data_IF_624614426746
#
_entry.id   IF_624614426746
#
_cell.length_a   1.000
_cell.length_b   1.000
_cell.length_c   1.000
_cell.angle_alpha   90.00
_cell.angle_beta   90.00
_cell.angle_gamma   90.00
#
_symmetry.space_group_name_H-M   'P 1'
#
loop_
_entity.id
_entity.type
_entity.pdbx_description
1 polymer ?
#
# COMPACT_ATOMS: atom_id res chain seq x y z
N UNK A 1 -23.57 -16.97 -14.08
CA UNK A 1 -24.15 -15.52 -14.62
C UNK A 1 -23.62 -14.77 -15.89
N UNK A 2 -24.07 -15.77 -16.76
CA UNK A 2 -24.27 -15.26 -18.46
C UNK A 2 -24.24 -14.09 -18.49
N UNK A 3 -23.90 -13.54 -18.91
CA UNK A 3 -23.59 -11.63 -19.53
C UNK A 3 -22.68 -11.85 -20.33
N UNK A 4 -23.39 -11.47 -21.68
CA UNK A 4 -22.91 -10.91 -22.88
C UNK A 4 -21.73 -10.22 -22.94
N UNK A 5 -21.09 -10.09 -22.61
CA UNK A 5 -19.59 -8.82 -22.55
C UNK A 5 -18.78 -9.40 -23.80
N UNK A 6 -19.73 -8.30 -25.09
CA UNK A 6 -18.33 -9.08 -26.28
C UNK A 6 -17.48 -7.94 -25.80
N UNK A 7 -16.37 -8.59 -24.98
CA UNK A 7 -15.33 -7.71 -24.73
C UNK A 7 -14.37 -7.66 -25.67
N UNK A 8 -14.14 -8.70 -26.69
CA UNK A 8 -13.21 -9.11 -27.72
C UNK A 8 -13.63 -8.06 -28.92
N UNK A 9 -15.42 -8.04 -28.83
CA UNK A 9 -15.46 -6.60 -30.13
C UNK A 9 -15.30 -5.29 -29.67
N UNK A 10 -15.29 -4.92 -28.10
CA UNK A 10 -15.19 -3.59 -27.40
C UNK A 10 -13.73 -3.31 -27.53
N UNK A 11 -12.67 -4.09 -26.83
CA UNK A 11 -11.18 -3.73 -27.22
C UNK A 11 -10.47 -3.17 -28.71
N UNK A 12 -11.29 -3.81 -29.88
CA UNK A 12 -10.62 -3.03 -31.33
C UNK A 12 -11.40 -2.01 -31.18
N UNK A 13 -12.85 -1.27 -30.86
CA UNK A 13 -13.82 -0.14 -31.09
C UNK A 13 -13.66 0.67 -30.14
N UNK A 14 -12.69 1.15 -29.54
CA UNK A 14 -12.54 2.23 -28.51
C UNK A 14 -12.22 3.52 -28.86
N UNK A 15 -12.53 3.97 -30.15
CA UNK A 15 -12.68 5.45 -30.54
C UNK A 15 -14.09 5.09 -30.65
N UNK A 16 -15.21 4.48 -29.91
CA UNK A 16 -16.41 4.72 -29.77
C UNK A 16 -16.57 5.33 -28.29
N UNK A 17 -17.04 6.20 -28.08
CA UNK A 17 -17.53 6.23 -26.35
C UNK A 17 -18.52 5.52 -25.88
N UNK A 18 -19.66 5.11 -26.56
CA UNK A 18 -20.26 3.88 -26.24
C UNK A 18 -19.27 2.46 -26.01
N UNK A 19 -18.19 2.25 -26.76
CA UNK A 19 -17.65 0.72 -26.51
C UNK A 19 -16.73 1.43 -25.54
N UNK A 20 -16.09 2.36 -25.43
CA UNK A 20 -15.46 3.04 -24.62
C UNK A 20 -15.66 3.17 -22.87
N UNK A 21 -16.42 3.50 -22.55
CA UNK A 21 -17.69 3.53 -20.89
C UNK A 21 -17.70 2.17 -21.07
N UNK A 22 -18.09 1.42 -21.85
CA UNK A 22 -18.83 0.18 -21.41
C UNK A 22 -17.61 -0.85 -21.41
N UNK A 23 -16.43 -0.85 -21.60
CA UNK A 23 -15.08 -1.24 -20.98
C UNK A 23 -14.50 -0.63 -20.18
N UNK A 24 -14.42 0.63 -19.95
CA UNK A 24 -14.33 0.87 -18.44
C UNK A 24 -15.32 0.92 -17.42
N UNK A 25 -16.37 0.58 -17.84
CA UNK A 25 -17.42 0.18 -16.31
C UNK A 25 -17.34 -1.53 -16.37
N UNK A 26 -16.76 -2.37 -17.19
CA UNK A 26 -16.35 -3.44 -16.93
C UNK A 26 -15.20 -4.03 -16.48
N UNK A 27 -13.81 -2.60 -16.39
CA UNK A 27 -12.79 -2.88 -15.97
C UNK A 27 -13.21 -2.09 -14.45
N UNK A 28 -14.25 -1.48 -14.20
CA UNK A 28 -14.00 -0.88 -13.15
C UNK A 28 -14.78 -2.01 -11.86
N UNK A 29 -15.99 -2.92 -12.92
CA UNK A 29 -16.62 -3.76 -11.78
C UNK A 29 -15.70 -5.03 -11.10
N UNK A 30 -14.58 -5.28 -12.62
CA UNK A 30 -13.47 -6.27 -11.77
C UNK A 30 -12.77 -6.00 -10.63
N UNK A 31 -12.01 -4.57 -11.03
CA UNK A 31 -11.37 -4.16 -9.76
C UNK A 31 -11.99 -3.70 -8.30
N UNK A 32 -13.42 -3.58 -8.43
CA UNK A 32 -14.27 -3.26 -7.27
C UNK A 32 -14.15 -4.48 -6.66
N UNK A 33 -14.33 -6.04 -7.29
CA UNK A 33 -14.24 -7.52 -7.02
C UNK A 33 -13.33 -7.08 -6.72
N UNK A 34 -12.16 -6.92 -7.26
CA UNK A 34 -10.56 -7.72 -6.43
C UNK A 34 -10.38 -6.69 -5.29
N UNK A 35 -10.91 -5.53 -5.38
CA UNK A 35 -10.48 -4.78 -4.00
C UNK A 35 -11.50 -5.31 -2.78
N UNK A 36 -12.90 -5.99 -2.77
CA UNK A 36 -13.27 -6.15 -2.04
C UNK A 36 -12.93 -7.33 -1.77
N UNK A 37 -12.61 -8.52 -2.17
CA UNK A 37 -11.94 -9.79 -2.18
C UNK A 37 -11.03 -9.41 -0.97
N UNK A 38 -9.99 -8.46 -1.46
CA UNK A 38 -8.71 -7.83 -0.69
C UNK A 38 -9.02 -6.89 0.65
N UNK A 39 -10.75 -6.73 0.94
CA UNK A 39 -10.96 -5.50 1.24
C UNK A 39 -10.46 -5.44 2.59
N UNK A 40 -10.43 -6.49 3.63
CA UNK A 40 -9.60 -6.47 5.20
C UNK A 40 -8.31 -5.99 5.11
N UNK A 41 -7.78 -5.91 3.96
CA UNK A 41 -6.25 -5.53 3.80
C UNK A 41 -6.02 -4.54 2.96
N UNK A 42 -6.78 -3.28 2.05
CA UNK A 42 -7.07 -2.35 2.19
C UNK A 42 -7.85 -1.36 2.61
N UNK A 43 -8.61 -2.06 3.96
CA UNK A 43 -9.24 -1.15 4.12
C UNK A 43 -8.35 0.03 5.32
N UNK A 44 -7.64 -0.31 6.00
CA UNK A 44 -7.50 0.48 6.77
C UNK A 44 -6.25 1.65 6.45
N UNK A 45 -5.81 1.70 5.12
CA UNK A 45 -5.20 2.32 4.34
C UNK A 45 -6.43 3.00 3.28
N UNK A 46 -7.16 2.50 2.71
CA UNK A 46 -8.56 3.55 2.27
C UNK A 46 -9.19 4.49 3.00
N UNK A 47 -9.57 4.31 4.45
CA UNK A 47 -9.70 4.69 4.94
C UNK A 47 -8.93 5.91 5.90
N UNK A 48 -7.60 5.81 5.65
CA UNK A 48 -6.46 7.07 5.94
C UNK A 48 -6.09 8.49 5.11
N UNK A 49 -6.17 7.69 4.11
CA UNK A 49 -6.21 8.79 2.82
C UNK A 49 -7.74 9.37 2.56
N UNK A 50 -9.10 8.97 3.18
CA UNK A 50 -10.34 9.68 2.95
C UNK A 50 -10.77 9.18 1.53
N UNK A 51 -10.17 7.75 1.19
CA UNK A 51 -10.52 7.42 -0.27
C UNK A 51 -12.06 6.49 -0.09
N UNK A 52 -12.59 6.68 -0.98
CA UNK A 52 -13.33 5.65 -1.43
C UNK A 52 -13.04 4.31 -1.95
N UNK A 53 -13.39 3.33 -2.01
CA UNK A 53 -13.29 1.43 -2.77
C UNK A 53 -12.83 2.40 -4.09
N UNK A 54 -14.15 2.89 -4.52
CA UNK A 54 -14.94 3.52 -5.80
C UNK A 54 -13.56 4.14 -6.32
N UNK A 55 -13.04 5.31 -5.44
CA UNK A 55 -11.81 6.11 -5.57
C UNK A 55 -10.72 5.01 -6.38
N UNK A 56 -10.00 4.18 -5.44
CA UNK A 56 -9.28 3.45 -5.39
C UNK A 56 -9.31 2.30 -6.74
N UNK A 57 -10.69 2.17 -7.26
CA UNK A 57 -10.83 1.18 -8.26
C UNK A 57 -10.66 1.56 -9.77
N UNK A 58 -10.92 3.28 -9.40
CA UNK A 58 -10.70 4.03 -10.51
C UNK A 58 -9.47 4.05 -11.06
N UNK A 59 -8.66 5.08 -9.96
CA UNK A 59 -7.40 5.05 -9.84
C UNK A 59 -6.73 4.36 -10.48
N UNK A 60 -6.60 2.93 -9.85
CA UNK A 60 -6.06 1.59 -10.52
C UNK A 60 -5.96 1.46 -12.17
N UNK A 61 -7.50 1.81 -12.46
CA UNK A 61 -7.70 1.19 -14.25
C UNK A 61 -7.17 2.76 -15.00
N UNK A 62 -7.47 3.56 -14.28
CA UNK A 62 -7.12 5.23 -14.90
C UNK A 62 -5.75 5.26 -15.84
N UNK A 63 -5.02 4.64 -15.50
CA UNK A 63 -3.65 4.03 -16.24
C UNK A 63 -4.03 3.69 -17.72
N UNK A 64 -4.80 2.75 -18.17
CA UNK A 64 -5.16 1.81 -19.16
C UNK A 64 -5.68 2.70 -20.16
N UNK A 65 -6.57 3.71 -19.80
CA UNK A 65 -7.35 4.47 -20.74
C UNK A 65 -7.24 6.33 -20.62
N UNK A 66 -5.55 6.24 -20.31
CA UNK A 66 -5.14 7.37 -21.25
C UNK A 66 -4.90 7.74 -22.91
N UNK A 67 -5.25 8.20 -23.05
CA UNK A 67 -5.75 8.62 -24.83
C UNK A 67 -3.98 9.33 -25.07
N UNK A 68 -3.06 9.02 -26.01
CA UNK A 68 -2.01 9.87 -26.57
C UNK A 68 -2.45 11.05 -27.19
N UNK A 69 -1.61 11.76 -27.78
CA UNK A 69 -1.85 13.04 -28.59
C UNK A 69 -2.91 13.39 -29.34
N UNK A 70 -2.95 11.54 -30.02
CA UNK A 70 -3.93 11.67 -31.60
C UNK A 70 -5.28 10.84 -30.72
N UNK A 71 -5.34 10.60 -29.33
CA UNK A 71 -6.42 10.48 -28.99
C UNK A 71 -6.79 9.13 -29.18
N UNK A 72 -5.36 8.21 -29.03
CA UNK A 72 -5.32 6.50 -29.15
C UNK A 72 -4.87 6.19 -27.54
N UNK A 73 -6.35 5.20 -27.02
CA UNK A 73 -5.62 4.09 -26.05
C UNK A 73 -4.68 2.95 -25.72
N UNK A 74 -3.05 3.84 -26.05
CA UNK A 74 -2.54 2.78 -26.47
C UNK A 74 -1.72 1.93 -25.10
N UNK A 75 -2.48 2.18 -23.82
CA UNK A 75 -1.85 1.36 -22.78
C UNK A 75 -2.50 -0.45 -22.84
N UNK A 76 -3.99 -0.13 -22.87
CA UNK A 76 -5.13 -1.02 -22.86
C UNK A 76 -4.33 -1.95 -24.40
N UNK A 77 -4.73 -0.68 -25.72
CA UNK A 77 -4.36 -1.91 -26.87
C UNK A 77 -3.13 -2.57 -27.16
N UNK A 78 -1.84 -2.07 -26.53
CA UNK A 78 -0.88 -2.36 -26.48
C UNK A 78 -0.29 -4.18 -25.74
N UNK A 79 -1.30 -3.95 -24.23
CA UNK A 79 -1.18 -5.21 -23.45
C UNK A 79 -2.54 -5.84 -24.13
N UNK A 80 -3.34 -5.69 -24.81
CA UNK A 80 -4.06 -6.51 -25.70
C UNK A 80 -3.40 -7.13 -26.79
N UNK A 81 -2.77 -6.39 -27.51
CA UNK A 81 -2.14 -7.18 -29.12
C UNK A 81 -0.52 -7.90 -28.11
N UNK A 82 -0.41 -7.50 -27.34
CA UNK A 82 0.84 -7.96 -26.89
C UNK A 82 0.66 -9.48 -25.99
N UNK A 83 -0.92 -10.02 -25.71
CA UNK A 83 -1.06 -11.08 -24.75
C UNK A 83 -0.37 -12.36 -25.50
N UNK A 84 -0.03 -13.08 -24.74
CA UNK A 84 0.52 -14.32 -25.15
C UNK A 84 -0.21 -15.51 -24.06
N UNK A 85 -1.18 -16.37 -24.63
CA UNK A 85 -1.46 -17.18 -25.91
C UNK A 85 -2.37 -16.08 -26.79
N UNK A 86 -2.86 -15.93 -28.30
CA UNK A 86 -3.51 -15.27 -28.81
C UNK A 86 -5.10 -15.12 -28.33
N UNK A 87 -5.32 -13.96 -27.79
CA UNK A 87 -7.04 -13.94 -27.50
C UNK A 87 -7.68 -14.09 -28.58
N UNK A 88 -8.50 -15.18 -28.86
CA UNK A 88 -9.03 -15.16 -29.87
C UNK A 88 -10.81 -15.53 -29.59
N UNK A 89 -10.90 -16.11 -28.42
CA UNK A 89 -12.49 -15.92 -27.46
C UNK A 89 -12.87 -15.42 -26.44
N UNK A 90 -14.40 -15.20 -26.20
CA UNK A 90 -14.42 -14.70 -25.38
C UNK A 90 -13.97 -14.38 -24.16
N UNK A 91 -13.64 -15.57 -24.06
CA UNK A 91 -13.36 -16.21 -22.87
C UNK A 91 -12.07 -16.31 -22.27
N UNK A 92 -10.98 -16.03 -23.83
CA UNK A 92 -9.68 -15.55 -23.59
C UNK A 92 -9.33 -14.14 -23.62
N UNK A 93 -10.51 -13.22 -24.03
CA UNK A 93 -10.60 -11.92 -23.63
C UNK A 93 -11.22 -11.62 -22.10
N UNK A 94 -11.83 -12.47 -21.29
CA UNK A 94 -12.78 -11.99 -20.40
C UNK A 94 -10.98 -12.38 -19.06
N UNK A 95 -10.51 -13.30 -19.48
CA UNK A 95 -9.40 -14.16 -18.67
C UNK A 95 -8.04 -13.56 -18.80
N UNK A 96 -7.97 -12.37 -20.10
CA UNK A 96 -6.61 -11.62 -20.12
C UNK A 96 -7.51 -10.05 -19.47
N UNK A 97 -8.51 -9.55 -19.65
CA UNK A 97 -8.90 -8.51 -18.75
C UNK A 97 -8.74 -9.02 -17.26
N UNK A 98 -9.49 -9.87 -16.98
CA UNK A 98 -9.41 -10.01 -15.32
C UNK A 98 -7.59 -10.48 -15.09
N UNK A 99 -6.81 -10.56 -15.33
CA UNK A 99 -5.78 -10.92 -15.64
C UNK A 99 -4.94 -9.38 -15.34
N UNK A 100 -5.15 -8.86 -16.02
CA UNK A 100 -4.55 -7.07 -16.58
C UNK A 100 -5.40 -6.69 -15.58
N UNK A 101 -6.37 -6.40 -14.81
CA UNK A 101 -7.02 -5.08 -14.25
C UNK A 101 -6.63 -5.81 -12.41
N UNK A 102 -6.76 -7.28 -12.59
CA UNK A 102 -6.24 -7.67 -10.68
C UNK A 102 -4.23 -7.52 -10.66
N UNK A 103 -3.63 -7.06 -11.91
CA UNK A 103 -2.36 -6.86 -12.09
C UNK A 103 -2.55 -4.98 -11.58
N UNK A 104 -3.21 -4.73 -12.07
CA UNK A 104 -2.98 -2.94 -11.92
C UNK A 104 -3.91 -2.63 -10.69
N UNK A 105 -4.64 -3.71 -10.10
CA UNK A 105 -5.02 -2.90 -8.57
C UNK A 105 -4.15 -3.53 -7.60
N UNK A 106 -3.24 -4.44 -7.73
CA UNK A 106 -2.14 -4.72 -6.79
C UNK A 106 -0.92 -3.62 -6.74
N UNK A 107 -1.02 -3.16 -8.13
CA UNK A 107 0.46 -2.50 -8.64
C UNK A 107 0.06 -0.89 -7.86
N UNK A 108 -1.44 -0.81 -7.58
CA UNK A 108 -1.77 0.89 -7.22
C UNK A 108 -1.92 0.02 -5.16
N UNK A 109 -2.75 -0.66 -5.01
CA UNK A 109 -2.34 -0.88 -3.72
C UNK A 109 -0.92 -0.58 -3.08
N UNK A 110 0.19 -1.74 -3.61
CA UNK A 110 1.28 -1.26 -3.46
C UNK A 110 1.91 0.16 -3.43
N UNK A 111 1.29 0.85 -4.27
CA UNK A 111 1.52 2.24 -4.25
C UNK A 111 0.93 3.39 -3.33
N UNK A 112 -0.15 3.53 -2.69
CA UNK A 112 -0.66 3.80 -1.66
C UNK A 112 0.08 3.51 -0.89
N UNK A 113 0.13 2.09 -0.68
CA UNK A 113 1.01 1.30 0.47
C UNK A 113 2.27 2.52 1.23
N UNK A 114 3.35 2.77 0.12
CA UNK A 114 4.27 2.98 0.02
C UNK A 114 3.83 4.71 0.25
N UNK A 115 3.36 5.12 -0.36
CA UNK A 115 2.82 6.60 0.22
C UNK A 115 2.28 7.35 1.37
N UNK A 116 1.65 6.30 2.03
CA UNK A 116 1.00 5.99 3.09
C UNK A 116 2.28 6.11 4.28
N UNK A 117 3.18 5.38 4.07
CA UNK A 117 3.96 4.80 4.97
C UNK A 117 5.27 4.68 4.55
N UNK A 118 6.25 5.06 4.62
CA UNK A 118 7.57 5.69 5.15
C UNK A 118 8.41 4.42 5.46
N UNK A 119 8.09 3.67 6.65
CA UNK A 119 9.08 2.51 7.25
C UNK A 119 8.36 1.57 6.45
N UNK A 120 7.10 1.14 5.77
CA UNK A 120 6.89 0.26 5.27
C UNK A 120 7.47 0.74 3.75
N UNK A 121 7.69 1.40 3.44
CA UNK A 121 8.20 1.40 2.01
C UNK A 121 9.71 0.93 1.87
N UNK A 122 10.79 1.57 3.19
CA UNK A 122 11.94 1.27 3.34
C UNK A 122 12.12 -0.12 3.75
N UNK A 123 11.23 -0.58 4.86
CA UNK A 123 10.90 -2.12 4.83
C UNK A 123 10.73 -2.86 3.43
N UNK A 124 9.94 -2.72 2.61
CA UNK A 124 9.71 -3.38 1.42
C UNK A 124 10.77 -3.17 0.24
N UNK A 125 11.53 -2.16 0.51
CA UNK A 125 12.95 -1.91 -0.60
C UNK A 125 13.98 -2.82 -0.11
N UNK A 126 14.23 -3.16 1.18
CA UNK A 126 15.30 -4.21 1.83
C UNK A 126 14.65 -5.55 1.60
N UNK A 127 13.50 -5.61 1.48
CA UNK A 127 12.61 -7.19 0.43
C UNK A 127 13.18 -7.46 -0.35
N UNK A 128 12.86 -6.46 -0.96
CA UNK A 128 12.93 -6.43 -2.86
C UNK A 128 14.41 -6.66 -3.25
N UNK A 129 15.79 -6.05 -2.24
CA UNK A 129 16.83 -6.55 -2.61
C UNK A 129 17.00 -7.25 -2.07
N UNK A 130 16.81 -8.30 -1.10
CA UNK A 130 17.11 -9.57 -0.94
C UNK A 130 16.11 -10.68 -1.44
N UNK A 131 14.61 -10.38 -2.28
CA UNK A 131 14.26 -10.94 -2.99
C UNK A 131 15.75 -11.19 -4.86
N UNK A 132 15.81 -9.98 -5.12
CA UNK A 132 16.58 -9.84 -6.13
C UNK A 132 18.26 -10.88 -6.13
N UNK A 133 18.53 -10.11 -4.77
CA UNK A 133 19.92 -10.97 -4.66
C UNK A 133 20.19 -12.41 -4.08
N UNK A 134 18.59 -13.30 -3.80
CA UNK A 134 18.30 -14.87 -4.02
C UNK A 134 17.70 -14.98 -4.98
N UNK A 135 17.92 -14.17 -6.16
CA UNK A 135 16.86 -14.76 -7.39
C UNK A 135 15.64 -15.33 -7.01
N UNK A 136 14.69 -14.77 -5.88
CA UNK A 136 13.51 -15.05 -5.73
C UNK A 136 12.70 -14.77 -6.72
N UNK A 137 11.52 -15.15 -6.97
CA UNK A 137 10.17 -14.47 -7.98
C UNK A 137 9.45 -14.14 -6.83
N UNK A 138 8.37 -13.28 -7.50
CA UNK A 138 6.20 -12.97 -7.33
C UNK A 138 5.76 -13.23 -8.51
N UNK A 139 5.26 -13.90 -7.68
CA UNK A 139 3.41 -14.63 -8.59
C UNK A 139 2.31 -13.80 -7.71
N UNK A 140 1.29 -13.38 -8.70
CA UNK A 140 -0.08 -13.48 -7.89
C UNK A 140 -0.86 -14.03 -8.30
N UNK A 141 -1.62 -14.38 -7.40
CA UNK A 141 -2.85 -15.36 -6.65
C UNK A 141 -4.01 -14.54 -5.90
N UNK A 142 -5.15 -14.57 -6.62
CA UNK A 142 -6.33 -13.99 -5.83
C UNK A 142 -6.06 -12.38 -4.93
N UNK A 143 -5.44 -11.53 -5.72
CA UNK A 143 -5.25 -10.28 -5.74
C UNK A 143 -4.20 -9.89 -4.48
N UNK A 144 -3.22 -11.58 -4.00
CA UNK A 144 -1.87 -11.15 -3.22
C UNK A 144 -0.94 -11.69 -3.85
N UNK A 145 0.39 -10.80 -3.91
CA UNK A 145 1.71 -10.95 -4.16
C UNK A 145 2.10 -11.98 -2.89
N UNK A 146 2.88 -12.85 -3.68
CA UNK A 146 3.74 -14.30 -3.24
C UNK A 146 5.02 -13.95 -2.95
N UNK A 147 5.78 -14.40 -2.54
CA UNK A 147 7.60 -14.49 -2.86
C UNK A 147 7.49 -16.15 -2.75
N UNK A 148 8.03 -16.73 -3.92
CA UNK A 148 8.17 -18.02 -4.46
C UNK A 148 9.86 -18.33 -4.68
N UNK A 149 10.40 -19.77 -4.84
CA UNK A 149 11.55 -19.98 -5.28
C UNK A 149 11.45 -19.80 -6.74
N UNK A 150 12.33 -19.58 -7.11
CA UNK A 150 13.13 -19.60 -8.75
C UNK A 150 12.64 -20.69 -9.62
N UNK A 151 12.80 -21.93 -8.58
CA UNK A 151 12.51 -22.83 -9.27
C UNK A 151 10.77 -23.18 -9.40
N UNK A 152 10.19 -22.61 -9.40
CA UNK A 152 8.70 -22.32 -9.56
C UNK A 152 8.48 -21.47 -10.34
N UNK A 153 7.62 -21.81 -11.44
CA UNK A 153 7.56 -20.85 -12.88
C UNK A 153 5.53 -20.36 -11.84
N UNK A 154 5.59 -20.78 -10.89
CA UNK A 154 3.62 -20.58 -10.67
C UNK A 154 3.41 -20.88 -9.27
N UNK A 155 2.77 -20.28 -8.58
CA UNK A 155 1.84 -20.89 -7.09
C UNK A 155 1.37 -22.16 -7.10
N UNK A 156 2.33 -23.55 -6.62
CA UNK A 156 1.98 -23.93 -6.51
C UNK A 156 0.75 -24.88 -5.60
N UNK A 157 -0.03 -25.88 -5.07
CA UNK A 157 -0.34 -26.30 -3.61
C UNK A 157 -1.15 -25.03 -3.24
N UNK A 158 -2.24 -25.47 -1.76
CA UNK A 158 -3.22 -24.08 -1.12
C UNK A 158 -1.61 -23.03 -0.44
N UNK A 159 -2.17 -21.67 -1.01
CA UNK A 159 -1.49 -20.79 -0.20
C UNK A 159 -1.91 -20.83 1.46
N UNK A 160 -0.84 -20.37 2.15
CA UNK A 160 -0.85 -20.23 3.29
C UNK A 160 -1.91 -18.51 3.32
N UNK A 161 -3.39 -18.53 4.21
CA UNK A 161 -4.07 -17.28 4.70
C UNK A 161 -3.33 -16.60 5.59
N UNK A 162 -3.62 -15.33 5.06
CA UNK A 162 -2.65 -13.65 5.86
C UNK A 162 -2.60 -14.06 7.38
N UNK A 163 -3.73 -14.59 7.77
CA UNK A 163 -4.40 -14.59 8.79
C UNK A 163 -3.78 -15.81 10.23
N UNK A 164 -3.16 -16.40 8.95
CA UNK A 164 -2.54 -17.76 9.62
C UNK A 164 -0.97 -17.32 9.31
N UNK A 165 -0.47 -16.53 8.27
CA UNK A 165 0.84 -16.67 8.25
C UNK A 165 1.27 -15.31 9.15
N UNK A 166 0.31 -13.90 9.74
CA UNK A 166 0.37 -12.94 10.45
C UNK A 166 0.89 -14.07 11.98
N UNK A 167 0.17 -15.15 12.56
CA UNK A 167 0.44 -15.58 13.70
C UNK A 167 1.87 -16.64 13.70
N UNK A 168 2.44 -16.53 12.54
CA UNK A 168 4.15 -17.44 12.51
C UNK A 168 4.85 -16.85 13.74
N UNK A 169 5.42 -17.47 13.92
CA UNK A 169 6.81 -17.48 15.45
C UNK A 169 7.49 -16.29 15.12
N UNK A 170 7.75 -15.26 15.79
CA UNK A 170 8.50 -14.04 15.96
C UNK A 170 9.99 -14.62 15.28
N UNK A 171 10.42 -15.66 15.74
CA UNK A 171 11.79 -16.27 15.65
C UNK A 171 12.26 -16.45 14.23
N UNK A 172 11.28 -16.54 13.80
CA UNK A 172 11.59 -16.92 12.18
C UNK A 172 11.79 -15.68 11.28
N UNK A 173 11.12 -14.38 11.85
CA UNK A 173 11.45 -13.04 10.89
C UNK A 173 13.31 -12.47 11.69
N UNK A 174 13.86 -12.73 13.19
CA UNK A 174 14.64 -11.94 13.34
C UNK A 174 16.06 -12.30 12.52
N UNK A 175 16.48 -13.54 11.92
CA UNK A 175 17.42 -13.54 10.72
C UNK A 175 17.69 -12.73 9.43
N UNK A 176 17.42 -11.64 9.41
CA UNK A 176 17.92 -10.84 8.52
C UNK A 176 18.26 -11.72 7.00
N UNK A 177 19.17 -12.51 7.46
CA UNK A 177 19.90 -12.92 6.56
C UNK A 177 19.36 -14.57 5.96
N UNK A 178 19.07 -15.10 6.50
CA UNK A 178 18.38 -16.49 6.26
C UNK A 178 16.56 -16.25 6.11
N UNK A 179 15.96 -14.67 6.62
CA UNK A 179 14.62 -14.44 6.54
C UNK A 179 14.19 -15.77 5.71
N UNK A 180 13.85 -15.43 4.27
CA UNK A 180 13.15 -16.16 3.01
C UNK A 180 13.70 -17.80 3.48
N UNK A 181 14.41 -18.16 3.60
CA UNK A 181 14.95 -19.85 3.54
C UNK A 181 13.62 -20.51 4.72
N UNK A 182 14.10 -19.33 6.07
CA UNK A 182 13.20 -19.82 6.92
C UNK A 182 11.84 -19.55 7.17
N UNK A 183 11.61 -19.22 6.44
CA UNK A 183 10.28 -18.85 6.27
C UNK A 183 9.20 -19.88 5.11
N UNK A 184 10.13 -19.87 3.92
CA UNK A 184 10.17 -21.35 2.91
C UNK A 184 10.32 -22.42 3.91
N UNK A 185 10.89 -22.65 4.72
CA UNK A 185 11.33 -23.93 5.52
C UNK A 185 10.15 -24.51 6.15
N UNK A 186 9.73 -23.60 7.02
CA UNK A 186 8.63 -23.41 8.24
C UNK A 186 7.16 -23.36 7.66
N UNK A 187 7.12 -23.02 6.63
CA UNK A 187 5.52 -23.14 5.48
C UNK A 187 5.65 -24.71 4.82
N UNK A 188 7.03 -25.29 4.06
CA UNK A 188 6.94 -26.32 3.66
C UNK A 188 7.26 -27.28 4.47
N UNK A 189 7.45 -27.63 5.69
CA UNK A 189 7.17 -28.82 6.52
C UNK A 189 6.74 -28.29 7.99
N UNK A 190 6.00 -27.27 8.37
CA UNK A 190 5.72 -27.00 9.67
C UNK A 190 4.29 -26.61 9.53
N UNK A 191 3.36 -26.86 8.45
CA UNK A 191 2.22 -26.56 7.73
C UNK A 191 1.70 -27.04 6.28
N UNK A 192 0.54 -27.58 6.46
CA UNK A 192 0.00 -28.08 4.96
C UNK A 192 -0.03 -26.94 3.77
N UNK A 193 0.69 -25.87 3.85
CA UNK A 193 1.15 -24.70 2.92
C UNK A 193 1.95 -24.76 1.97
N UNK A 194 1.74 -24.80 0.86
CA UNK A 194 2.55 -24.56 -0.27
C UNK A 194 3.49 -23.09 0.05
N UNK A 195 5.21 -23.86 -0.46
CA UNK A 195 6.37 -22.38 -0.12
C UNK A 195 6.08 -21.42 -0.64
N UNK A 196 5.35 -20.41 -0.53
CA UNK A 196 5.16 -19.26 -0.77
C UNK A 196 5.00 -18.02 0.30
N UNK A 197 5.50 -16.77 0.18
CA UNK A 197 5.43 -15.70 1.45
C UNK A 197 4.46 -15.11 0.87
N UNK A 198 3.28 -14.95 1.28
CA UNK A 198 2.55 -13.27 1.38
C UNK A 198 3.12 -12.01 1.30
N UNK A 199 3.78 -11.45 0.37
CA UNK A 199 5.01 -10.43 0.77
C UNK A 199 4.30 -9.15 1.66
N UNK A 200 3.11 -8.81 1.28
CA UNK A 200 2.78 -7.43 1.52
C UNK A 200 2.41 -7.79 3.42
N UNK A 201 1.74 -8.78 3.87
CA UNK A 201 1.81 -9.76 4.97
C UNK A 201 3.82 -9.72 5.68
N UNK A 202 3.95 -10.10 4.76
CA UNK A 202 5.70 -9.82 6.06
C UNK A 202 5.75 -8.57 5.77
N UNK A 203 5.60 -7.70 5.11
CA UNK A 203 6.40 -6.20 5.45
C UNK A 203 5.56 -5.47 6.76
N UNK A 204 4.51 -6.17 6.89
CA UNK A 204 3.82 -5.80 8.16
C UNK A 204 4.16 -6.10 9.16
N UNK A 205 4.78 -7.71 9.47
CA UNK A 205 5.22 -8.33 10.17
C UNK A 205 6.55 -8.01 10.52
N UNK A 206 7.41 -8.03 9.63
CA UNK A 206 8.72 -7.03 9.98
C UNK A 206 8.67 -5.72 10.33
N UNK A 207 7.50 -5.06 10.35
CA UNK A 207 7.59 -3.57 10.80
C UNK A 207 6.90 -4.02 11.98
N UNK A 208 6.00 -4.73 12.53
CA UNK A 208 5.47 -4.90 13.47
C UNK A 208 6.73 -6.05 14.80
N UNK A 209 7.39 -6.37 14.78
CA UNK A 209 8.24 -7.04 14.85
C UNK A 209 9.46 -6.20 15.37
N UNK A 210 10.07 -5.38 14.44
CA UNK A 210 10.64 -4.19 14.49
C UNK A 210 10.73 -3.76 15.56
N UNK A 211 9.75 -3.28 15.88
CA UNK A 211 9.43 -2.60 17.28
C UNK A 211 9.09 -2.83 18.41
N UNK A 212 8.53 -4.54 18.31
CA UNK A 212 8.53 -4.85 19.64
C UNK A 212 10.09 -5.25 20.15
N UNK A 213 11.06 -5.51 19.37
CA UNK A 213 12.34 -5.28 19.78
C UNK A 213 12.81 -3.54 20.81
N UNK A 214 11.83 -2.84 19.79
CA UNK A 214 12.55 -1.82 20.59
C UNK A 214 11.92 -1.38 21.84
N UNK A 215 10.35 -2.21 21.79
CA UNK A 215 9.70 -1.96 23.61
C UNK A 215 10.14 -2.68 24.47
N UNK A 216 11.31 -3.46 24.33
CA UNK A 216 12.01 -4.57 25.29
C UNK A 216 13.49 -4.46 25.43
N UNK A 217 14.29 -3.26 24.21
CA UNK A 217 15.76 -3.09 24.80
C UNK A 217 16.18 -1.90 25.70
N UNK A 218 15.24 -1.64 26.52
CA UNK A 218 15.72 -0.25 28.14
C UNK A 218 16.99 -1.45 28.78
N UNK A 219 17.54 -2.61 28.49
CA UNK A 219 18.54 -3.00 28.94
C UNK A 219 19.10 -3.75 27.71
N UNK A 220 20.14 -3.77 27.18
CA UNK A 220 21.55 -4.28 26.77
C UNK A 220 22.12 -3.55 26.01
N UNK A 221 23.40 -2.47 26.11
CA UNK A 221 24.40 -2.40 25.28
C UNK A 221 24.40 -3.43 24.53
N UNK A 222 24.59 -3.85 23.65
CA UNK A 222 25.59 -4.45 22.64
C UNK A 222 25.07 -4.57 20.86
N UNK A 223 25.85 -3.90 20.59
CA UNK A 223 25.42 -4.32 18.44
C UNK A 223 25.10 -3.04 17.65
N UNK A 224 25.26 -2.34 17.42
CA UNK A 224 25.89 -1.96 15.68
C UNK A 224 25.35 -2.08 14.83
N UNK A 225 24.30 -1.31 14.02
CA UNK A 225 23.22 -1.43 12.80
C UNK A 225 21.84 -1.11 13.26
N UNK A 226 21.30 -1.19 14.32
CA UNK A 226 20.03 -0.71 14.49
C UNK A 226 19.21 0.51 13.97
N UNK A 227 19.24 0.89 13.25
CA UNK A 227 18.78 2.21 13.33
C UNK A 227 17.72 2.25 13.26
N UNK A 228 17.57 3.83 14.85
CA UNK A 228 16.77 4.10 15.58
C UNK A 228 15.95 4.73 15.25
N UNK A 229 14.46 4.05 14.72
CA UNK A 229 13.26 4.41 14.45
C UNK A 229 13.05 5.40 15.04
N UNK A 230 12.91 5.25 16.67
CA UNK A 230 12.20 6.18 17.52
C UNK A 230 12.99 7.74 17.37
N UNK A 231 14.19 7.84 17.67
CA UNK A 231 15.51 8.78 16.68
C UNK A 231 14.91 9.52 15.53
N UNK A 232 15.01 8.85 14.65
CA UNK A 232 14.48 9.33 12.81
C UNK A 232 13.24 10.13 13.06
N UNK A 233 12.13 9.04 13.67
CA UNK A 233 10.75 9.68 13.87
C UNK A 233 10.72 11.21 15.02
N UNK A 234 11.48 11.04 16.09
CA UNK A 234 11.53 12.66 16.51
C UNK A 234 12.33 13.71 15.72
N UNK A 235 13.29 13.47 15.26
CA UNK A 235 13.66 14.19 14.36
C UNK A 235 12.85 14.52 13.06
N UNK A 236 12.10 13.88 12.73
CA UNK A 236 11.09 14.47 11.42
C UNK A 236 10.33 15.26 12.35
N UNK A 237 9.63 14.84 13.14
CA UNK A 237 8.54 15.52 14.01
C UNK A 237 9.11 16.67 14.26
N UNK A 238 10.38 16.83 14.86
CA UNK A 238 10.59 18.49 15.63
C UNK A 238 10.59 19.41 14.02
N UNK A 239 11.37 18.39 12.97
CA UNK A 239 11.17 19.40 12.03
C UNK A 239 9.45 19.84 10.69
N UNK A 240 8.97 18.82 11.79
CA UNK A 240 7.40 19.21 11.28
C UNK A 240 7.30 20.41 11.94
N UNK A 241 7.28 20.61 13.43
CA UNK A 241 7.34 21.64 14.33
C UNK A 241 7.95 22.72 13.87
N UNK A 242 8.65 22.65 13.27
CA UNK A 242 9.60 24.30 12.74
C UNK A 242 8.90 24.93 11.70
N UNK A 243 8.43 23.66 10.63
CA UNK A 243 7.71 24.35 9.79
C UNK A 243 6.64 24.58 9.77
N UNK A 244 5.50 24.22 11.22
CA UNK A 244 4.12 24.81 11.62
C UNK A 244 4.63 25.75 11.96
N UNK A 245 5.74 26.33 12.54
CA UNK A 245 5.80 27.41 13.67
C UNK A 245 5.91 28.87 12.48
N UNK A 246 6.66 28.08 11.44
CA UNK A 246 7.13 29.13 10.14
C UNK A 246 6.22 29.85 9.34
N UNK A 247 5.40 28.80 9.08
CA UNK A 247 4.78 28.91 7.98
C UNK A 247 3.03 29.09 8.91
N UNK A 248 2.88 29.05 9.70
CA UNK A 248 1.38 29.23 10.23
C UNK A 248 1.26 29.87 11.68
N UNK A 249 2.18 29.90 12.43
CA UNK A 249 2.10 30.55 13.55
C UNK A 249 2.09 32.58 13.13
N UNK A 250 3.76 32.35 12.73
CA UNK A 250 5.01 33.40 12.45
C UNK A 250 3.59 34.48 11.37
N UNK A 251 2.70 33.91 10.69
CA UNK A 251 1.91 34.14 9.26
C UNK A 251 0.45 34.82 9.95
N UNK A 252 0.44 34.49 11.62
CA UNK A 252 -1.01 34.35 11.98
C UNK A 252 -2.01 33.68 11.41
N UNK A 253 -2.09 32.78 10.55
CA UNK A 253 -3.13 31.44 10.25
C UNK A 253 -3.46 30.78 11.47
N UNK A 254 -2.37 30.73 12.32
CA UNK A 254 -2.68 29.45 13.78
C UNK A 254 -2.64 30.65 14.66
N UNK A 255 -3.13 30.93 15.61
CA UNK A 255 -2.79 31.24 17.47
C UNK A 255 -1.73 30.25 17.92
N UNK A 256 -1.26 30.36 19.44
CA UNK A 256 -0.46 29.67 19.97
C UNK A 256 -1.49 28.27 20.55
N UNK A 257 -2.59 28.38 21.11
CA UNK A 257 -3.49 27.01 21.76
C UNK A 257 -3.68 26.29 20.65
N UNK A 258 -4.21 26.88 19.01
CA UNK A 258 -4.29 25.61 18.09
C UNK A 258 -2.75 25.50 17.34
N UNK A 259 -1.98 25.86 17.45
CA UNK A 259 -0.36 25.24 17.27
C UNK A 259 -0.62 24.17 18.34
N UNK A 260 -0.61 24.55 19.70
CA UNK A 260 -0.34 23.63 20.65
C UNK A 260 -1.09 22.13 20.40
N UNK A 261 -2.82 22.41 19.65
CA UNK A 261 -3.59 21.12 19.24
C UNK A 261 -2.48 20.32 17.70
N UNK A 262 -2.17 21.48 17.61
CA UNK A 262 -1.23 20.75 15.75
C UNK A 262 0.04 19.92 16.31
N UNK A 263 0.58 19.94 17.41
CA UNK A 263 1.92 19.56 17.69
C UNK A 263 1.33 18.46 18.17
N UNK A 264 0.25 18.11 19.14
CA UNK A 264 -0.62 16.68 19.96
C UNK A 264 -0.64 15.56 18.72
N UNK A 265 -1.65 16.70 17.73
CA UNK A 265 -2.21 15.61 16.67
C UNK A 265 -1.01 14.94 15.78
N UNK A 266 0.22 15.80 15.37
CA UNK A 266 1.45 15.80 14.66
C UNK A 266 2.07 14.56 15.30
N UNK A 267 2.39 14.40 16.78
CA UNK A 267 2.64 13.21 17.62
C UNK A 267 1.72 11.82 17.46
N UNK A 268 0.55 12.26 17.55
CA UNK A 268 -0.40 10.70 17.50
C UNK A 268 -0.27 10.55 15.98
N UNK A 269 -0.25 10.99 15.00
CA UNK A 269 -0.04 10.45 13.59
C UNK A 269 1.71 10.22 13.36
N UNK A 270 2.83 10.14 14.13
CA UNK A 270 3.85 9.65 13.85
C UNK A 270 3.95 8.52 14.72
N UNK A 271 3.38 8.44 15.94
CA UNK A 271 3.04 7.22 17.01
C UNK A 271 2.29 6.26 16.08
N UNK A 272 1.17 6.71 15.39
CA UNK A 272 0.51 5.73 14.76
C UNK A 272 1.23 5.10 13.49
N UNK A 273 2.08 5.86 12.46
CA UNK A 273 3.13 5.64 11.18
C UNK A 273 3.85 5.07 11.97
N UNK A 274 4.40 4.77 13.55
CA UNK A 274 5.22 4.18 13.97
C UNK A 274 4.50 2.39 13.95
N UNK A 275 3.65 2.41 15.01
CA UNK A 275 2.55 1.10 15.21
C UNK A 275 1.51 0.75 13.87
N UNK A 276 1.89 1.06 12.88
CA UNK A 276 1.03 0.79 11.88
C UNK A 276 -0.65 1.05 12.09
N UNK A 277 -0.65 2.35 12.99
CA UNK A 277 -1.98 2.35 13.61
C UNK A 277 -2.93 2.70 12.74
N UNK A 278 -4.41 2.20 12.95
CA UNK A 278 -5.40 2.15 12.36
C UNK A 278 -6.41 3.09 12.40
N UNK A 279 -5.85 4.28 12.78
CA UNK A 279 -6.63 5.45 12.73
C UNK A 279 -7.17 6.80 11.51
N UNK A 280 -8.81 6.84 12.05
CA UNK A 280 -9.22 7.12 10.54
C UNK A 280 -9.26 8.93 10.10
N UNK A 281 -9.19 9.20 9.67
CA UNK A 281 -9.01 10.13 8.95
C UNK A 281 -8.34 10.89 9.44
N UNK A 282 -7.83 12.10 9.02
CA UNK A 282 -7.30 13.62 9.08
C UNK A 282 -7.91 14.25 10.50
N UNK A 283 -9.23 14.53 10.26
CA UNK A 283 -10.30 15.03 11.42
C UNK A 283 -10.14 14.09 12.70
N UNK A 284 -9.80 13.41 12.41
CA UNK A 284 -10.37 12.57 13.79
C UNK A 284 -8.53 12.74 14.51
N UNK A 285 -8.14 12.98 14.05
CA UNK A 285 -6.57 13.12 15.06
C UNK A 285 -6.92 14.21 15.55
N UNK A 286 -6.86 15.58 14.60
CA UNK A 286 -7.88 16.57 15.09
C UNK A 286 -8.57 17.05 16.21
N UNK A 287 -9.69 16.15 16.07
CA UNK A 287 -10.90 16.30 17.00
C UNK A 287 -10.63 16.04 18.30
N UNK A 288 -9.65 14.85 18.44
CA UNK A 288 -9.43 14.61 19.59
C UNK A 288 -8.55 15.74 20.51
N UNK A 289 -8.29 16.87 20.30
CA UNK A 289 -7.39 17.45 20.80
C UNK A 289 -8.10 19.03 20.59
N UNK A 290 -9.46 18.68 19.79
CA UNK A 290 -9.63 20.16 19.73
C UNK A 290 -11.40 20.01 19.83
N UNK A 291 -12.02 19.96 21.30
CA UNK A 291 -13.13 20.69 22.11
C UNK A 291 -13.80 21.19 21.11
N UNK A 292 -15.08 20.83 20.77
CA UNK A 292 -15.96 21.57 19.80
C UNK A 292 -15.95 21.96 18.37
N UNK A 293 -14.60 21.05 18.08
CA UNK A 293 -14.35 21.03 16.31
C UNK A 293 -15.44 20.48 15.55
N UNK A 294 -16.04 21.80 14.29
CA UNK A 294 -17.06 20.99 13.76
C UNK A 294 -16.23 20.62 12.49
N UNK A 295 -16.99 19.61 11.83
CA UNK A 295 -16.64 18.84 10.05
C UNK A 295 -16.22 20.08 9.46
N UNK A 296 -17.55 21.18 9.36
CA UNK A 296 -17.47 22.26 8.76
C UNK A 296 -16.35 23.31 8.48
N UNK A 297 -15.73 23.45 9.53
CA UNK A 297 -14.76 24.15 10.50
C UNK A 297 -13.46 23.57 10.12
N UNK A 298 -13.49 22.67 10.23
CA UNK A 298 -12.13 21.67 10.08
C UNK A 298 -12.57 21.83 8.19
N UNK A 299 -12.85 21.50 7.20
CA UNK A 299 -13.53 21.13 6.50
C UNK A 299 -12.57 22.85 5.43
N UNK A 300 -13.28 23.79 5.84
CA UNK A 300 -12.92 24.72 5.29
C UNK A 300 -11.78 26.15 6.19
N UNK A 301 -11.38 25.38 7.61
CA UNK A 301 -9.81 26.14 7.68
C UNK A 301 -8.79 24.98 8.13
N UNK A 302 -9.03 23.82 8.99
CA UNK A 302 -7.67 23.29 8.74
C UNK A 302 -7.39 22.18 8.11
N UNK A 303 -8.34 21.58 7.44
CA UNK A 303 -8.30 20.26 6.55
C UNK A 303 -7.01 20.90 5.15
N UNK A 304 -6.61 21.52 4.67
CA UNK A 304 -5.41 21.98 3.97
C UNK A 304 -4.16 22.25 4.77
N UNK A 305 -4.40 22.82 6.13
CA UNK A 305 -3.11 22.81 6.79
C UNK A 305 -2.83 21.08 7.43
N UNK A 306 -3.67 20.63 7.84
CA UNK A 306 -3.13 19.16 8.23
C UNK A 306 -2.55 18.15 7.46
N UNK A 307 -3.34 18.06 6.23
CA UNK A 307 -3.13 17.61 5.01
C UNK A 307 -1.53 17.83 4.72
N UNK A 308 -1.05 19.23 4.62
CA UNK A 308 0.33 19.71 4.34
C UNK A 308 1.07 19.03 5.24
N UNK A 309 0.40 19.55 6.61
CA UNK A 309 2.19 19.04 7.67
C UNK A 309 1.93 17.25 8.02
N UNK A 310 0.50 16.76 7.62
CA UNK A 310 0.78 15.12 7.21
C UNK A 310 1.98 14.41 6.61
N UNK A 311 2.11 15.24 5.39
CA UNK A 311 2.81 15.11 3.88
C UNK A 311 4.00 15.49 3.91
N UNK A 312 4.38 16.56 4.39
CA UNK A 312 5.74 16.96 5.05
C UNK A 312 6.02 15.80 6.46
N UNK A 313 5.60 15.68 7.14
CA UNK A 313 5.26 14.73 8.45
C UNK A 313 6.56 13.26 7.72
N UNK A 314 5.54 12.74 6.80
CA UNK A 314 5.74 11.45 6.14
C UNK A 314 7.30 11.87 5.10
N UNK A 315 7.73 12.54 4.80
CA UNK A 315 8.44 13.10 3.81
C UNK A 315 9.80 13.11 4.83
N UNK A 316 9.50 14.09 5.76
CA UNK A 316 10.59 14.35 6.61
C UNK A 316 11.20 12.74 7.45
N UNK A 317 10.09 11.96 7.62
CA UNK A 317 10.44 10.23 7.96
C UNK A 317 11.15 10.31 6.84
N UNK A 318 11.07 9.87 5.48
CA UNK A 318 11.11 9.53 4.56
C UNK A 318 12.84 9.70 4.29
N UNK A 319 12.82 10.59 4.29
CA UNK A 319 14.31 11.66 4.20
C UNK A 319 15.31 10.90 5.30
N UNK A 320 14.86 11.04 6.09
CA UNK A 320 15.90 10.30 7.85
C UNK A 320 15.84 8.54 7.37
N UNK A 321 15.06 8.00 6.54
CA UNK A 321 15.48 6.64 6.92
C UNK A 321 16.91 6.65 5.27
N UNK A 322 16.27 7.48 4.46
CA UNK A 322 17.38 7.57 3.29
C UNK A 322 19.18 8.00 3.64
N UNK A 323 19.23 8.69 4.74
CA UNK A 323 20.33 9.16 5.26
C UNK A 323 21.20 7.86 5.76
#
# INVERSE_FOLDING_TARGET
MEKDYRILQLLPSLDSQQSLNRLIEICYKVALNVLRFNYKKVHNIILRDELSLDDVAIDSIASLFLSDENGKFTTITSAFNSWQPPIKTEDDALYFLNKLIQKRVEQHISFILRESDPIFSKIMDSANYLIKKHDYKKASYLGTIYIINSDHNELGGKNIPIDEFEKLPPELFTDKIKLFSNLFNYISNDTDYSSAIPFNALIYKLKELNIALYKVSESTEEQSETFEINTVINLAVENTFKKLNETYLTKGKLSEEEVKIFRRTIKDMAEDLKDGGVNPGLYKYLSVHFDGLTEECYKQKYHNILEYLSKLLKQNIADQLME
#
